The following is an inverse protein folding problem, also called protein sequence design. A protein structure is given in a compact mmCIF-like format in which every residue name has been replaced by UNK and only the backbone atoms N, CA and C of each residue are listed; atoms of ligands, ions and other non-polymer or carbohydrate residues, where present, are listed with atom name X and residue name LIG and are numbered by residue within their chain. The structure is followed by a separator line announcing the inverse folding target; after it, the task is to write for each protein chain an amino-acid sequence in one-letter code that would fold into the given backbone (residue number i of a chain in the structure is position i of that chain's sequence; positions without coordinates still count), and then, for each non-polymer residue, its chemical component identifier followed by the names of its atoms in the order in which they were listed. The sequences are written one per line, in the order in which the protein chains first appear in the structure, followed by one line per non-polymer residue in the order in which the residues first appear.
data_IF_173075929818
#
_entry.id   IF_173075929818
#
_cell.length_a   1.000
_cell.length_b   1.000
_cell.length_c   1.000
_cell.angle_alpha   90.00
_cell.angle_beta   90.00
_cell.angle_gamma   90.00
#
_symmetry.space_group_name_H-M   'P 1'
#
loop_
_entity.id
_entity.type
_entity.pdbx_description
1 polymer ?
#
# COMPACT_ATOMS: atom_id res chain seq x y z
N UNK A 1 25.78 1.22 17.97
CA UNK A 1 24.84 2.33 17.92
C UNK A 1 26.09 3.58 17.92
N UNK A 2 25.84 3.60 16.56
CA UNK A 2 27.08 4.46 16.33
C UNK A 2 26.12 6.32 15.77
N UNK A 3 25.98 7.42 16.46
CA UNK A 3 25.29 8.31 16.13
C UNK A 3 25.48 8.62 15.13
N UNK A 4 24.97 8.84 13.19
CA UNK A 4 25.23 9.16 12.57
C UNK A 4 25.04 10.38 12.23
N UNK A 5 26.49 11.30 12.28
CA UNK A 5 26.36 12.70 12.70
C UNK A 5 25.79 13.67 11.13
N UNK A 6 25.97 14.98 11.67
CA UNK A 6 24.68 15.90 11.04
C UNK A 6 25.65 15.88 9.69
N UNK A 7 25.42 15.29 8.72
CA UNK A 7 26.04 15.67 7.58
C UNK A 7 25.76 16.95 6.60
N UNK A 8 26.86 17.44 6.33
CA UNK A 8 27.00 18.60 5.60
C UNK A 8 26.19 18.50 4.17
N UNK A 9 25.57 19.49 3.77
CA UNK A 9 24.91 19.95 2.80
C UNK A 9 25.92 20.42 1.01
N UNK A 10 25.83 19.61 0.71
CA UNK A 10 26.75 20.17 -0.41
C UNK A 10 25.06 21.18 -1.77
N UNK A 11 25.45 22.26 -1.69
CA UNK A 11 25.19 23.67 -2.72
C UNK A 11 24.95 23.24 -3.70
N UNK A 12 23.82 23.37 -4.52
CA UNK A 12 23.91 23.39 -6.17
C UNK A 12 24.98 23.89 -6.75
N UNK A 13 25.41 23.34 -8.01
CA UNK A 13 26.34 23.79 -9.25
C UNK A 13 27.84 23.89 -8.46
N UNK A 14 28.28 22.73 -9.42
CA UNK A 14 29.87 23.00 -9.42
C UNK A 14 30.57 22.20 -7.97
N UNK A 15 30.76 20.81 -8.11
CA UNK A 15 32.10 20.58 -7.96
C UNK A 15 31.92 18.97 -8.17
N UNK A 16 32.20 18.27 -8.84
CA UNK A 16 32.53 16.78 -9.27
C UNK A 16 33.57 15.78 -8.55
N UNK A 17 33.50 16.89 -7.06
CA UNK A 17 34.52 15.60 -6.28
C UNK A 17 33.65 14.55 -5.73
N UNK A 18 34.76 13.63 -5.59
CA UNK A 18 34.17 11.67 -5.26
C UNK A 18 33.68 12.16 -4.03
N UNK A 19 32.85 11.25 -3.99
CA UNK A 19 32.29 11.61 -2.12
C UNK A 19 33.64 10.86 -1.22
N UNK A 20 33.45 11.01 0.15
CA UNK A 20 34.19 10.68 1.25
C UNK A 20 33.90 8.97 0.99
N UNK A 21 35.13 8.03 0.80
CA UNK A 21 35.14 6.57 1.20
C UNK A 21 33.85 6.17 2.49
N UNK A 22 34.17 7.20 3.40
CA UNK A 22 33.43 6.71 5.11
C UNK A 22 32.10 6.76 4.04
N UNK A 23 31.54 7.75 3.51
CA UNK A 23 30.22 8.06 3.09
C UNK A 23 30.02 6.95 2.61
N UNK A 24 30.53 6.25 1.18
CA UNK A 24 30.61 5.18 0.09
C UNK A 24 30.13 3.95 1.00
N UNK A 25 31.02 3.78 1.78
CA UNK A 25 30.77 2.58 2.91
C UNK A 25 29.89 2.81 3.73
N UNK A 26 28.98 3.65 4.25
CA UNK A 26 27.96 4.10 4.87
C UNK A 26 26.96 3.59 4.19
N UNK A 27 27.14 4.27 2.69
CA UNK A 27 25.52 4.13 1.23
C UNK A 27 25.57 2.60 1.24
N UNK A 28 26.60 2.12 1.33
CA UNK A 28 26.57 0.46 1.21
C UNK A 28 26.00 -0.53 1.62
N UNK A 29 26.46 -0.10 3.19
CA UNK A 29 25.61 -0.75 4.37
C UNK A 29 23.75 -0.45 4.47
N UNK A 30 23.56 0.54 3.91
CA UNK A 30 22.11 1.17 4.20
C UNK A 30 21.40 0.87 3.10
N UNK A 31 19.43 0.40 3.04
CA UNK A 31 18.91 0.66 2.19
C UNK A 31 18.90 2.31 1.47
N UNK A 32 18.39 1.91 0.06
CA UNK A 32 18.59 3.18 -0.91
C UNK A 32 17.00 3.29 -1.50
N UNK A 33 16.80 4.23 -1.60
CA UNK A 33 15.82 4.08 -2.96
C UNK A 33 16.50 4.69 -4.18
N UNK A 34 16.45 4.19 -5.13
CA UNK A 34 17.34 4.63 -6.30
C UNK A 34 15.84 5.51 -7.33
N UNK A 35 16.23 6.66 -7.53
CA UNK A 35 15.46 7.22 -9.07
C UNK A 35 16.32 7.89 -10.10
N UNK A 36 15.48 7.96 -11.26
CA UNK A 36 15.60 8.15 -12.12
C UNK A 36 16.61 9.64 -11.98
N UNK A 37 17.68 9.93 -13.64
CA UNK A 37 17.50 12.34 -13.06
C UNK A 37 16.61 12.59 -13.37
N UNK A 38 15.74 12.08 -13.82
CA UNK A 38 14.57 13.53 -14.52
C UNK A 38 13.71 13.54 -13.02
N UNK A 39 13.68 12.41 -11.96
CA UNK A 39 12.43 12.73 -10.83
C UNK A 39 13.72 13.86 -9.99
N UNK A 40 12.74 15.41 -9.54
CA UNK A 40 13.40 16.06 -9.09
C UNK A 40 13.26 15.59 -7.76
N UNK A 41 14.06 16.13 -6.86
CA UNK A 41 13.68 16.37 -5.06
C UNK A 41 12.24 16.78 -4.21
N UNK A 42 11.70 17.40 -5.33
CA UNK A 42 10.62 18.36 -4.84
C UNK A 42 9.29 16.68 -5.32
N UNK A 43 9.09 16.19 -6.43
CA UNK A 43 9.03 14.51 -7.04
C UNK A 43 8.68 14.08 -5.56
N UNK A 44 10.22 13.63 -4.83
CA UNK A 44 10.47 12.54 -3.80
C UNK A 44 9.98 13.48 -2.44
N UNK A 45 9.82 14.64 -2.22
CA UNK A 45 9.36 15.00 -0.81
C UNK A 45 7.65 15.04 -1.41
N UNK A 46 6.97 15.44 -2.00
CA UNK A 46 5.65 15.21 -2.21
C UNK A 46 4.95 14.02 -1.97
N UNK A 47 5.96 13.01 -2.48
CA UNK A 47 5.48 11.47 -2.35
C UNK A 47 5.73 11.13 -0.92
N UNK A 48 6.55 12.03 -0.02
CA UNK A 48 7.05 11.58 1.26
C UNK A 48 5.60 11.81 1.88
N UNK A 49 5.16 13.23 1.78
CA UNK A 49 4.06 14.17 2.36
C UNK A 49 3.31 13.59 2.30
N UNK A 50 2.38 13.06 1.06
CA UNK A 50 1.40 11.88 0.73
C UNK A 50 1.17 10.99 2.19
N UNK A 51 2.05 10.37 2.31
CA UNK A 51 2.25 9.34 2.88
C UNK A 51 2.51 9.61 3.83
N UNK A 52 2.96 10.60 4.64
CA UNK A 52 3.75 10.95 6.31
C UNK A 52 3.54 12.81 6.73
N UNK A 53 2.55 12.89 6.92
CA UNK A 53 1.77 14.35 6.18
C UNK A 53 2.49 15.45 7.16
N UNK A 54 3.22 14.41 8.36
CA UNK A 54 4.24 15.35 9.49
C UNK A 54 5.80 14.88 9.21
N UNK A 55 5.43 14.79 8.13
CA UNK A 55 7.21 14.89 7.12
C UNK A 55 8.03 16.37 7.00
N UNK A 56 8.72 16.76 7.54
CA UNK A 56 10.03 17.68 7.12
C UNK A 56 10.02 17.64 5.40
N UNK A 57 10.40 19.09 5.02
CA UNK A 57 10.37 19.09 3.48
C UNK A 57 12.10 18.79 3.16
N UNK A 58 12.38 17.76 2.39
CA UNK A 58 13.01 17.07 2.33
C UNK A 58 13.69 18.18 1.11
N UNK A 59 13.78 18.36 0.43
CA UNK A 59 14.16 19.34 -0.60
C UNK A 59 14.90 20.62 0.28
N UNK A 60 14.37 20.93 1.52
CA UNK A 60 14.96 21.95 2.03
C UNK A 60 15.60 21.65 2.99
N UNK A 61 15.66 20.56 3.68
CA UNK A 61 16.48 20.02 4.94
C UNK A 61 17.13 18.83 4.21
N UNK A 62 17.29 17.97 3.41
CA UNK A 62 18.23 16.97 2.66
C UNK A 62 18.02 16.10 4.09
N UNK A 63 17.38 15.78 4.54
CA UNK A 63 16.73 14.91 5.70
C UNK A 63 15.23 14.98 5.87
N UNK A 64 14.84 13.39 6.39
CA UNK A 64 13.28 13.80 6.87
C UNK A 64 12.53 12.58 7.32
N UNK A 65 12.41 12.86 8.71
CA UNK A 65 12.09 11.66 9.54
C UNK A 65 10.69 11.36 8.98
N UNK A 66 11.01 9.73 8.86
CA UNK A 66 10.13 8.78 8.29
C UNK A 66 8.76 8.26 9.87
N UNK A 67 9.32 8.39 10.84
CA UNK A 67 9.01 7.78 11.94
C UNK A 67 10.09 8.12 13.35
N UNK A 68 9.87 6.76 14.13
CA UNK A 68 10.56 7.64 15.88
C UNK A 68 12.24 7.10 15.35
N UNK A 69 12.15 6.47 15.19
CA UNK A 69 13.46 5.37 14.36
C UNK A 69 14.43 5.63 13.04
N UNK A 70 13.19 6.12 12.22
CA UNK A 70 13.57 5.74 10.94
C UNK A 70 13.67 7.61 10.04
N UNK A 71 14.28 7.49 9.49
CA UNK A 71 14.88 8.97 8.24
C UNK A 71 15.30 8.54 6.96
N UNK A 72 14.93 9.59 5.85
CA UNK A 72 15.04 9.56 4.75
C UNK A 72 16.38 10.61 4.46
N UNK A 73 17.73 10.44 4.30
CA UNK A 73 18.57 11.43 3.95
C UNK A 73 18.72 11.49 1.92
N UNK A 74 19.58 12.74 1.72
CA UNK A 74 19.69 12.62 0.09
C UNK A 74 18.60 13.89 -0.36
N UNK A 75 18.94 14.37 -1.65
CA UNK A 75 19.37 13.23 -3.00
C UNK A 75 21.35 13.75 -2.44
N UNK A 76 21.75 12.37 -2.64
CA UNK A 76 23.13 12.05 -3.30
C UNK A 76 23.02 11.70 -4.24
N UNK A 77 23.91 12.62 -5.25
CA UNK A 77 24.00 12.40 -6.56
C UNK A 77 25.45 11.74 -6.81
N UNK A 78 25.63 10.72 -7.07
CA UNK A 78 26.99 10.06 -7.47
C UNK A 78 27.22 9.53 -8.64
N UNK A 79 28.87 10.06 -8.75
CA UNK A 79 29.24 9.69 -10.20
C UNK A 79 29.28 8.30 -10.63
N UNK A 80 29.79 7.24 -11.94
CA UNK A 80 29.93 6.31 -12.12
C UNK A 80 30.65 5.61 -11.12
N UNK A 81 31.75 6.09 -10.67
CA UNK A 81 33.15 5.37 -9.66
C UNK A 81 31.63 5.37 -8.43
N UNK A 82 31.32 6.18 -7.83
CA UNK A 82 30.71 6.32 -6.76
C UNK A 82 29.87 5.69 -6.59
N UNK A 83 28.72 5.24 -7.66
CA UNK A 83 27.70 4.26 -7.63
C UNK A 83 28.40 3.04 -7.61
N UNK A 84 29.09 2.73 -8.41
CA UNK A 84 30.05 1.47 -8.29
C UNK A 84 30.77 0.91 -6.51
N UNK A 85 31.62 2.14 -5.98
CA UNK A 85 32.01 2.22 -4.60
C UNK A 85 30.48 1.76 -3.63
N UNK A 86 29.47 2.52 -3.74
CA UNK A 86 28.15 2.66 -2.86
C UNK A 86 27.60 1.32 -3.13
N UNK A 87 27.93 0.18 -4.04
CA UNK A 87 27.49 -0.85 -4.74
C UNK A 87 25.92 -0.25 -5.19
N UNK A 88 25.53 0.68 -6.08
CA UNK A 88 24.41 0.90 -6.49
C UNK A 88 24.45 0.96 -8.26
N UNK A 89 23.87 -0.06 -8.54
CA UNK A 89 23.73 -0.57 -10.17
C UNK A 89 23.66 0.82 -10.86
N UNK A 90 24.48 0.30 -12.11
CA UNK A 90 23.75 1.24 -13.26
C UNK A 90 22.69 0.80 -13.59
N UNK A 91 21.71 1.94 -14.42
CA UNK A 91 22.36 3.53 -14.76
C UNK A 91 21.76 4.03 -13.51
N UNK A 92 21.54 3.54 -12.68
CA UNK A 92 21.00 5.05 -11.27
C UNK A 92 22.35 5.80 -10.70
N UNK A 93 21.81 6.73 -10.46
CA UNK A 93 23.27 7.77 -10.08
C UNK A 93 22.51 9.01 -9.46
N UNK A 94 21.11 8.86 -8.30
CA UNK A 94 20.52 9.52 -7.49
C UNK A 94 19.99 8.62 -6.73
N UNK A 95 20.50 8.80 -5.30
CA UNK A 95 19.63 8.11 -4.33
C UNK A 95 19.83 8.72 -3.21
N UNK A 96 18.41 7.96 -2.42
CA UNK A 96 18.58 8.29 -1.07
C UNK A 96 18.53 7.58 -0.11
N UNK A 97 18.95 7.48 1.04
CA UNK A 97 19.36 6.47 1.91
C UNK A 97 18.59 6.59 3.40
N UNK A 98 17.77 5.52 3.54
CA UNK A 98 17.51 5.11 4.68
C UNK A 98 17.83 4.52 5.77
N UNK A 99 18.25 5.17 7.12
CA UNK A 99 18.21 5.25 8.21
C UNK A 99 16.95 4.27 9.06
N UNK A 100 17.05 3.16 9.17
CA UNK A 100 15.79 2.05 9.70
C UNK A 100 16.63 1.26 10.59
N UNK A 101 16.06 1.04 11.78
CA UNK A 101 16.22 0.10 12.26
C UNK A 101 16.23 -2.01 11.53
N UNK A 102 17.21 -2.24 12.18
CA UNK A 102 17.30 -3.84 11.22
C UNK A 102 16.48 -4.80 12.16
N UNK A 103 14.95 -5.04 11.83
CA UNK A 103 13.59 -5.69 12.38
C UNK A 103 13.33 -6.97 11.67
N UNK A 104 13.84 -7.83 12.08
CA UNK A 104 13.19 -9.49 10.58
C UNK A 104 12.73 -10.29 11.48
N UNK A 105 11.40 -10.60 10.72
CA UNK A 105 10.78 -11.55 11.10
C UNK A 105 11.21 -13.30 10.53
N UNK A 106 10.89 -14.63 10.78
CA UNK A 106 11.18 -15.23 10.35
C UNK A 106 11.27 -15.32 8.73
N UNK A 107 12.20 -16.10 8.17
CA UNK A 107 12.11 -16.48 6.42
C UNK A 107 11.46 -16.57 6.20
N UNK A 108 11.21 -15.89 4.62
CA UNK A 108 10.28 -16.71 3.86
C UNK A 108 10.27 -18.13 3.45
N UNK A 109 9.02 -18.74 3.83
CA UNK A 109 8.76 -20.50 3.23
C UNK A 109 9.44 -20.26 1.99
N UNK A 110 10.24 -21.46 1.67
CA UNK A 110 11.24 -22.14 0.44
C UNK A 110 9.91 -22.27 -1.01
N UNK A 111 10.19 -21.26 -1.65
CA UNK A 111 9.52 -21.35 -3.15
C UNK A 111 8.24 -20.56 -2.81
N UNK A 112 7.97 -19.82 -1.60
CA UNK A 112 6.69 -18.52 -1.85
C UNK A 112 7.94 -17.65 -2.36
N UNK A 113 6.97 -16.94 -3.73
CA UNK A 113 7.24 -15.78 -4.67
C UNK A 113 6.20 -14.75 -3.70
N UNK A 114 6.66 -13.27 -3.62
CA UNK A 114 5.97 -11.79 -3.37
C UNK A 114 5.47 -11.05 -4.27
N UNK A 115 4.78 -10.21 -4.08
CA UNK A 115 4.16 -9.15 -5.30
C UNK A 115 5.18 -8.09 -4.97
N UNK A 116 6.28 -7.26 -3.95
CA UNK A 116 6.99 -6.89 -4.11
C UNK A 116 9.00 -6.79 -4.05
N UNK A 117 8.77 -8.61 -4.39
CA UNK A 117 10.29 -9.18 -4.11
C UNK A 117 10.88 -9.20 -3.04
N UNK A 118 10.06 -9.10 -1.77
CA UNK A 118 10.94 -9.17 -0.54
C UNK A 118 10.98 -10.89 -0.24
N UNK A 119 10.65 -11.45 -0.50
CA UNK A 119 11.08 -12.90 -0.06
C UNK A 119 12.21 -13.08 -0.99
N UNK A 120 12.31 -13.08 -2.17
CA UNK A 120 13.88 -12.93 -2.89
C UNK A 120 15.11 -12.31 -1.53
N UNK A 121 14.73 -11.29 -1.76
CA UNK A 121 15.46 -10.00 -1.08
C UNK A 121 15.80 -10.21 -0.07
N UNK A 122 15.26 -10.98 1.25
CA UNK A 122 15.10 -10.80 2.10
C UNK A 122 15.42 -13.08 2.63
N UNK A 123 16.30 -13.50 2.42
CA UNK A 123 16.18 -14.87 2.72
C UNK A 123 16.11 -15.22 3.62
N UNK A 124 16.99 -14.56 4.72
CA UNK A 124 17.25 -14.72 5.83
C UNK A 124 16.12 -14.24 6.67
N UNK A 125 14.80 -13.36 6.81
CA UNK A 125 13.72 -13.01 7.03
C UNK A 125 13.17 -11.54 6.57
N UNK A 126 12.52 -11.80 6.70
CA UNK A 126 11.23 -10.54 6.02
C UNK A 126 11.09 -9.39 7.32
N UNK A 127 11.47 -8.07 6.77
CA UNK A 127 11.65 -6.61 6.95
C UNK A 127 10.29 -6.67 8.31
N UNK A 128 10.40 -6.27 9.17
CA UNK A 128 9.33 -5.89 10.37
C UNK A 128 8.87 -4.83 10.64
N UNK A 129 8.11 -4.58 11.22
CA UNK A 129 7.72 -3.12 12.07
C UNK A 129 8.17 -2.20 11.36
N UNK A 130 8.88 -1.22 11.34
CA UNK A 130 9.37 0.15 11.33
C UNK A 130 10.55 0.00 10.06
N UNK A 131 11.07 -1.08 10.17
CA UNK A 131 11.65 -1.50 8.76
C UNK A 131 10.94 -2.04 7.70
N UNK A 132 9.74 -2.72 7.56
CA UNK A 132 9.16 -3.48 6.74
C UNK A 132 8.23 -2.12 6.20
N UNK A 133 7.50 -1.28 7.27
CA UNK A 133 6.75 -0.07 6.92
C UNK A 133 7.48 1.04 5.97
N UNK A 134 8.81 1.06 6.36
CA UNK A 134 9.50 2.00 5.99
C UNK A 134 10.26 1.77 4.43
N UNK A 135 10.55 0.37 3.99
CA UNK A 135 10.91 -0.11 3.01
C UNK A 135 9.58 -0.35 1.71
N UNK A 136 8.49 -0.49 2.62
CA UNK A 136 7.17 -0.90 1.83
C UNK A 136 6.88 0.61 1.28
N UNK A 137 6.91 1.82 2.18
CA UNK A 137 6.84 3.07 1.74
C UNK A 137 8.09 3.31 0.27
N UNK A 138 9.07 3.30 0.65
CA UNK A 138 10.49 3.04 -0.49
C UNK A 138 9.84 2.57 -2.08
N UNK A 139 9.67 1.31 -1.88
CA UNK A 139 8.99 0.59 -3.28
C UNK A 139 8.13 1.22 -3.84
N UNK A 140 6.72 1.67 -3.09
CA UNK A 140 5.90 2.28 -3.42
C UNK A 140 6.22 3.61 -3.66
N UNK A 141 6.90 4.34 -3.48
CA UNK A 141 7.88 6.12 -4.01
C UNK A 141 8.72 5.28 -5.60
N UNK A 142 9.32 4.04 -5.49
CA UNK A 142 10.16 3.90 -6.62
C UNK A 142 8.89 3.07 -7.96
N UNK A 143 8.20 2.58 -7.49
CA UNK A 143 7.10 2.65 -8.47
C UNK A 143 6.02 3.29 -9.47
N UNK A 144 6.11 4.76 -8.55
CA UNK A 144 5.72 5.78 -8.73
C UNK A 144 6.95 7.11 -9.57
N UNK A 145 8.01 6.53 -9.17
CA UNK A 145 8.92 7.74 -9.88
C UNK A 145 9.35 6.79 -11.05
N UNK A 146 9.07 5.15 -11.35
CA UNK A 146 9.73 4.34 -12.12
C UNK A 146 11.40 4.32 -11.61
N UNK A 147 11.57 4.28 -10.41
CA UNK A 147 12.94 3.77 -9.56
C UNK A 147 13.17 2.32 -9.05
N UNK A 148 14.02 2.27 -8.05
CA UNK A 148 14.17 1.14 -7.68
C UNK A 148 15.01 1.10 -6.25
N UNK A 149 14.91 0.37 -5.00
CA UNK A 149 15.20 -0.03 -4.05
C UNK A 149 16.24 -0.74 -3.97
N UNK A 150 17.74 -0.72 -3.26
CA UNK A 150 18.36 -1.54 -3.04
C UNK A 150 18.48 -1.66 -2.01
N UNK A 151 18.69 -3.09 -1.66
CA UNK A 151 19.10 -3.62 0.24
C UNK A 151 20.15 -3.39 0.42
N UNK A 152 20.33 -2.81 1.77
CA UNK A 152 21.33 -2.70 2.58
C UNK A 152 21.59 -4.30 3.16
N UNK A 153 22.97 -3.89 4.02
CA UNK A 153 23.48 -4.72 4.97
C UNK A 153 24.75 -5.63 4.81
N UNK A 154 24.52 -6.66 6.02
CA UNK A 154 25.59 -7.94 5.07
C UNK A 154 25.01 -9.07 4.06
N UNK A 155 25.56 -9.27 3.29
CA UNK A 155 25.64 -9.31 1.60
C UNK A 155 24.40 -8.52 1.29
N UNK A 156 24.23 -7.51 1.63
CA UNK A 156 23.78 -6.37 0.23
C UNK A 156 24.73 -5.84 -0.84
N UNK A 157 24.22 -5.77 -1.64
CA UNK A 157 24.62 -5.15 -2.47
C UNK A 157 23.91 -4.86 -4.06
N UNK A 158 24.47 -5.00 -5.45
CA UNK A 158 24.14 -4.18 -6.71
C UNK A 158 22.99 -5.50 -7.20
N UNK A 159 22.93 -6.96 -6.23
CA UNK A 159 22.27 -8.14 -6.70
C UNK A 159 20.90 -7.99 -5.59
N UNK A 160 20.88 -7.35 -5.04
CA UNK A 160 19.76 -7.36 -3.98
C UNK A 160 18.86 -6.11 -4.63
N UNK A 161 18.16 -6.00 -5.70
CA UNK A 161 17.10 -4.99 -5.78
C UNK A 161 16.17 -4.85 -6.38
N UNK A 162 15.61 -4.76 -5.56
CA UNK A 162 13.46 -4.60 -5.78
C UNK A 162 13.62 -3.21 -6.70
N UNK A 163 13.11 -3.84 -7.72
CA UNK A 163 12.52 -3.02 -8.74
C UNK A 163 10.76 -3.33 -8.84
N UNK A 164 10.02 -2.52 -8.35
CA UNK A 164 8.49 -2.72 -9.06
C UNK A 164 8.13 -2.34 -9.77
N UNK A 165 7.06 -3.05 -10.61
CA UNK A 165 6.14 -2.94 -11.71
C UNK A 165 5.51 -0.93 -12.21
N UNK A 166 5.96 -0.35 -12.21
CA UNK A 166 5.52 0.93 -12.77
C UNK A 166 3.74 0.67 -12.72
N UNK A 167 3.40 -0.06 -13.26
CA UNK A 167 1.83 -0.38 -14.30
C UNK A 167 1.25 -1.14 -12.73
N UNK A 168 1.80 -1.70 -11.80
CA UNK A 168 1.09 -2.17 -10.59
C UNK A 168 0.06 -1.71 -10.17
N UNK A 169 0.17 -0.62 -10.13
CA UNK A 169 -1.12 0.03 -9.19
C UNK A 169 -2.28 0.55 -10.53
N UNK A 170 -3.25 -0.47 -10.17
CA UNK A 170 -4.36 -0.96 -10.57
C UNK A 170 -5.42 -0.12 -10.36
N UNK A 171 -6.13 -0.02 -8.56
CA UNK A 171 -7.01 0.15 -8.36
C UNK A 171 -6.73 1.59 -7.85
N UNK A 172 -7.87 2.30 -7.32
CA UNK A 172 -7.81 3.81 -7.15
C UNK A 172 -9.18 3.50 -5.43
N UNK A 173 -8.80 4.61 -5.04
CA UNK A 173 -9.41 5.01 -3.99
C UNK A 173 -9.92 6.83 -4.12
N UNK A 174 -11.10 6.76 -3.94
CA UNK A 174 -11.74 8.31 -4.26
C UNK A 174 -12.17 9.09 -2.88
N UNK A 175 -11.76 9.66 -2.49
CA UNK A 175 -12.56 9.94 -0.84
C UNK A 175 -13.20 11.47 -1.31
N UNK A 176 -14.15 11.21 -0.70
CA UNK A 176 -15.32 12.61 -0.55
C UNK A 176 -16.03 12.86 0.55
N UNK A 177 -16.09 14.15 1.08
CA UNK A 177 -17.57 14.33 2.02
C UNK A 177 -18.88 14.12 1.92
N UNK A 178 -19.60 13.40 0.56
CA UNK A 178 -20.07 13.67 0.08
C UNK A 178 -20.51 11.70 -0.14
N UNK A 179 -21.37 11.47 0.75
CA UNK A 179 -22.23 10.23 0.12
C UNK A 179 -23.33 10.26 -1.14
N UNK A 180 -22.83 9.15 -2.07
CA UNK A 180 -23.88 8.97 -2.87
C UNK A 180 -24.96 7.67 -2.67
N UNK A 181 -26.04 7.93 -3.17
CA UNK A 181 -27.13 6.22 -2.92
C UNK A 181 -26.90 5.51 -4.20
N UNK A 182 -26.66 4.30 -3.21
CA UNK A 182 -26.47 3.24 -4.09
C UNK A 182 -26.92 3.12 -5.73
N UNK A 183 -28.32 3.51 -5.60
CA UNK A 183 -29.03 3.44 -7.09
C UNK A 183 -28.57 4.67 -7.70
N UNK A 184 -28.02 5.84 -7.51
CA UNK A 184 -27.12 6.46 -8.25
C UNK A 184 -25.98 6.68 -8.73
N UNK A 185 -25.02 5.89 -7.53
CA UNK A 185 -23.73 5.51 -8.17
C UNK A 185 -23.64 4.14 -8.89
N UNK A 186 -24.95 3.07 -8.70
CA UNK A 186 -24.83 2.03 -9.91
C UNK A 186 -25.13 3.30 -11.55
N UNK A 187 -26.17 3.79 -11.46
CA UNK A 187 -26.11 4.63 -12.58
C UNK A 187 -24.55 5.35 -13.17
N UNK A 188 -23.99 6.07 -12.10
CA UNK A 188 -22.84 6.27 -13.01
C UNK A 188 -22.01 5.33 -13.25
N UNK A 189 -21.86 3.97 -12.73
CA UNK A 189 -20.91 3.03 -13.20
C UNK A 189 -21.34 2.09 -14.32
N UNK A 190 -22.43 2.29 -14.29
CA UNK A 190 -23.58 1.29 -15.51
C UNK A 190 -23.18 2.36 -16.85
N UNK A 191 -22.74 3.80 -16.66
CA UNK A 191 -22.75 4.44 -18.14
C UNK A 191 -21.16 3.57 -18.91
N UNK A 192 -20.08 3.50 -17.78
CA UNK A 192 -18.76 2.85 -18.31
C UNK A 192 -19.01 1.35 -18.18
N UNK A 193 -19.25 1.01 -18.03
CA UNK A 193 -19.74 -0.78 -17.58
C UNK A 193 -21.35 -1.30 -17.62
N UNK A 194 -21.99 -1.49 -18.78
CA UNK A 194 -23.16 -1.54 -18.90
C UNK A 194 -23.88 -2.62 -18.11
N UNK A 195 -23.24 -3.88 -17.94
CA UNK A 195 -23.28 -4.86 -16.86
C UNK A 195 -23.10 -4.85 -15.23
N UNK A 196 -22.67 -3.63 -15.09
CA UNK A 196 -22.81 -3.19 -13.52
C UNK A 196 -23.98 -3.54 -12.80
N UNK A 197 -23.82 -3.92 -11.71
CA UNK A 197 -25.35 -4.55 -10.55
C UNK A 197 -24.52 -4.04 -8.99
N UNK A 198 -25.87 -3.79 -8.44
CA UNK A 198 -25.35 -3.40 -7.02
C UNK A 198 -25.43 -4.84 -6.51
N UNK A 199 -24.27 -5.07 -5.44
CA UNK A 199 -23.86 -6.14 -4.76
C UNK A 199 -24.49 -5.84 -3.47
N UNK A 200 -25.93 -5.85 -3.29
CA UNK A 200 -26.72 -5.34 -2.29
C UNK A 200 -27.13 -6.96 -1.89
N UNK A 201 -27.81 -7.74 -3.16
CA UNK A 201 -27.67 -8.83 -3.29
C UNK A 201 -26.78 -10.32 -2.26
N UNK A 202 -26.45 -9.68 -0.90
CA UNK A 202 -25.93 -11.06 -0.43
C UNK A 202 -26.44 -12.21 -0.03
N UNK A 203 -25.67 -13.18 -0.81
CA UNK A 203 -25.90 -14.75 -0.60
C UNK A 203 -26.41 -14.28 1.19
N UNK A 204 -27.14 -15.41 1.41
CA UNK A 204 -27.38 -15.93 2.92
C UNK A 204 -26.49 -16.62 3.29
N UNK A 205 -25.77 -15.67 4.20
CA UNK A 205 -24.60 -16.61 5.08
C UNK A 205 -25.15 -18.03 6.12
N UNK A 206 -24.97 -19.13 5.53
CA UNK A 206 -25.37 -20.38 5.77
C UNK A 206 -25.06 -20.78 7.38
N UNK A 207 -24.19 -19.90 8.07
CA UNK A 207 -23.63 -20.16 9.15
C UNK A 207 -22.19 -20.80 8.62
N UNK A 208 -21.04 -21.23 9.41
CA UNK A 208 -20.53 -22.34 9.31
C UNK A 208 -20.82 -23.48 9.44
N UNK A 209 -20.85 -24.85 8.93
CA UNK A 209 -21.02 -26.07 8.59
C UNK A 209 -21.58 -26.87 10.16
N UNK A 210 -22.43 -27.34 10.35
CA UNK A 210 -23.12 -28.07 11.96
C UNK A 210 -21.91 -28.77 12.38
N UNK A 211 -21.20 -29.37 11.94
CA UNK A 211 -19.65 -29.87 12.76
C UNK A 211 -18.91 -28.27 13.15
N UNK A 212 -19.00 -27.10 13.33
CA UNK A 212 -18.45 -26.08 13.59
C UNK A 212 -19.22 -25.75 15.18
N UNK A 213 -20.25 -26.25 15.06
CA UNK A 213 -21.20 -25.63 16.21
C UNK A 213 -21.51 -27.24 17.30
N UNK A 214 -20.96 -27.94 16.90
CA UNK A 214 -20.83 -29.39 18.10
C UNK A 214 -19.79 -28.90 18.85
N UNK A 215 -19.05 -28.37 19.27
CA UNK A 215 -18.16 -27.62 20.44
C UNK A 215 -17.13 -29.03 20.34
N UNK A 216 -16.74 -29.68 19.62
CA UNK A 216 -15.80 -30.64 19.53
C UNK A 216 -14.29 -30.21 19.81
N UNK A 217 -14.11 -28.96 18.75
CA UNK A 217 -12.80 -28.29 19.33
C UNK A 217 -12.39 -27.10 20.26
N UNK A 218 -13.53 -26.73 20.90
CA UNK A 218 -13.47 -26.04 21.50
C UNK A 218 -13.52 -26.84 23.16
N UNK A 219 -14.61 -27.82 23.42
CA UNK A 219 -13.80 -28.79 23.73
C UNK A 219 -12.94 -29.09 24.63
N UNK A 220 -11.97 -29.80 23.20
CA UNK A 220 -10.62 -30.41 23.37
C UNK A 220 -9.44 -28.80 24.23
N UNK A 221 -10.23 -27.54 23.68
CA UNK A 221 -9.00 -26.27 24.10
C UNK A 221 -9.66 -26.06 25.76
N UNK A 222 -10.91 -26.30 26.07
CA UNK A 222 -11.42 -25.88 27.37
C UNK A 222 -11.25 -27.10 28.44
N UNK A 223 -10.50 -27.86 27.94
CA UNK A 223 -10.60 -29.16 29.02
C UNK A 223 -9.38 -28.91 30.07
N UNK A 224 -8.88 -27.46 30.07
CA UNK A 224 -7.41 -27.41 31.13
C UNK A 224 -7.71 -25.76 32.00
N UNK A 225 -8.53 -24.76 31.93
CA UNK A 225 -8.35 -23.52 31.90
C UNK A 225 -9.87 -23.24 32.05
N UNK A 226 -10.76 -23.21 33.17
CA UNK A 226 -12.19 -22.57 33.43
C UNK A 226 -12.27 -22.32 34.96
N UNK A 227 -11.26 -20.92 35.27
CA UNK A 227 -10.99 -20.63 36.86
C UNK A 227 -11.96 -20.16 37.59
N UNK A 228 -13.37 -19.70 36.44
CA UNK A 228 -14.68 -19.77 37.25
C UNK A 228 -15.93 -19.77 36.20
N UNK A 229 -16.77 -20.71 36.43
CA UNK A 229 -17.88 -21.28 36.02
C UNK A 229 -18.72 -19.82 36.00
N UNK A 230 -19.00 -19.20 37.25
CA UNK A 230 -19.77 -18.23 37.42
C UNK A 230 -19.94 -16.82 36.81
N UNK A 231 -19.18 -16.55 36.96
CA UNK A 231 -18.12 -15.39 36.18
C UNK A 231 -18.42 -15.13 34.75
N UNK A 232 -17.98 -16.49 33.92
CA UNK A 232 -18.00 -16.73 32.94
C UNK A 232 -19.60 -16.67 32.13
N UNK A 233 -20.36 -17.57 33.01
CA UNK A 233 -21.97 -17.10 32.55
C UNK A 233 -22.39 -15.76 32.39
N UNK A 234 -22.06 -15.53 33.39
CA UNK A 234 -22.49 -13.55 33.94
C UNK A 234 -21.93 -12.97 32.45
N UNK A 235 -20.43 -13.16 32.01
CA UNK A 235 -20.15 -12.64 31.34
C UNK A 235 -20.87 -12.91 29.66
N UNK A 236 -21.07 -13.92 29.30
CA UNK A 236 -21.76 -14.29 28.17
C UNK A 236 -23.24 -13.71 28.52
N UNK A 237 -24.23 -13.88 29.45
CA UNK A 237 -25.39 -13.94 29.65
C UNK A 237 -25.19 -11.66 29.02
N UNK A 238 -24.36 -11.10 29.59
CA UNK A 238 -24.21 -9.45 29.16
C UNK A 238 -24.08 -9.73 28.00
N UNK A 239 -23.20 -10.45 27.02
CA UNK A 239 -22.64 -10.13 26.00
C UNK A 239 -23.66 -10.64 25.31
N UNK A 240 -24.57 -11.59 25.10
CA UNK A 240 -25.65 -12.24 24.87
C UNK A 240 -27.04 -10.87 25.09
N UNK A 241 -26.82 -9.95 25.97
CA UNK A 241 -27.82 -9.26 25.87
C UNK A 241 -27.65 -7.87 24.81
N UNK A 242 -26.53 -7.82 25.26
CA UNK A 242 -25.69 -6.58 24.32
C UNK A 242 -25.95 -7.09 22.63
N UNK A 243 -25.45 -8.23 21.98
CA UNK A 243 -25.69 -8.86 20.47
C UNK A 243 -27.36 -8.70 20.64
N UNK A 244 -28.02 -9.11 21.50
CA UNK A 244 -29.62 -8.72 21.13
C UNK A 244 -29.98 -7.43 21.27
N UNK A 245 -29.79 -6.30 21.77
CA UNK A 245 -29.73 -5.14 21.65
C UNK A 245 -29.21 -5.12 20.10
N UNK A 246 -28.39 -4.81 19.64
CA UNK A 246 -27.18 -4.77 18.41
C UNK A 246 -28.15 -5.18 17.79
N UNK A 247 -29.11 -6.36 17.52
CA UNK A 247 -29.23 -7.10 16.43
C UNK A 247 -30.77 -6.63 16.39
N UNK A 248 -31.32 -6.20 17.18
CA UNK A 248 -32.28 -5.23 17.39
C UNK A 248 -32.65 -3.60 17.17
N UNK A 249 -31.28 -3.27 17.07
CA UNK A 249 -30.94 -1.69 16.64
C UNK A 249 -31.41 -1.91 14.83
N UNK A 250 -32.27 -0.75 14.17
CA UNK A 250 -31.80 -0.56 12.77
C UNK A 250 -30.62 -0.40 12.26
N UNK A 251 -30.43 -1.36 11.63
CA UNK A 251 -28.77 -0.98 10.68
C UNK A 251 -28.15 0.00 10.00
N UNK A 252 -27.66 1.26 10.61
CA UNK A 252 -27.62 2.06 8.73
C UNK A 252 -26.73 1.53 7.89
N UNK A 253 -27.53 1.95 6.76
CA UNK A 253 -26.28 1.16 5.57
C UNK A 253 -24.79 1.78 6.19
N UNK A 254 -23.43 1.48 6.72
CA UNK A 254 -22.50 2.04 6.41
C UNK A 254 -21.93 1.83 5.45
N UNK A 255 -22.12 1.04 4.40
CA UNK A 255 -21.50 -0.04 3.42
C UNK A 255 -22.15 -0.09 2.26
N UNK A 256 -21.82 -0.45 1.10
CA UNK A 256 -22.71 -0.87 -0.23
C UNK A 256 -21.63 -1.15 -1.18
N UNK A 257 -21.70 -1.95 -2.27
CA UNK A 257 -20.83 -2.03 -3.01
C UNK A 257 -21.59 -2.24 -4.78
N UNK A 258 -20.89 -1.71 -5.86
CA UNK A 258 -21.67 -1.70 -6.81
C UNK A 258 -20.31 -2.71 -7.65
N UNK A 259 -20.70 -3.75 -8.71
CA UNK A 259 -19.84 -4.55 -9.05
C UNK A 259 -20.21 -4.69 -10.45
N UNK A 260 -19.39 -5.11 -11.15
CA UNK A 260 -18.91 -4.06 -12.84
C UNK A 260 -18.27 -5.43 -13.22
N UNK A 261 -19.12 -6.63 -13.70
CA UNK A 261 -18.43 -8.03 -14.58
C UNK A 261 -17.33 -7.13 -15.93
N UNK A 262 -16.18 -8.17 -16.19
CA UNK A 262 -15.05 -7.52 -17.01
C UNK A 262 -15.01 -8.70 -17.99
N UNK A 263 -14.94 -8.47 -19.41
CA UNK A 263 -15.27 -9.28 -20.33
C UNK A 263 -16.35 -10.48 -20.79
N UNK A 264 -15.87 -10.92 -21.57
CA UNK A 264 -16.85 -11.89 -22.31
C UNK A 264 -17.25 -12.80 -21.28
N UNK A 265 -18.44 -13.20 -20.56
CA UNK A 265 -18.58 -14.01 -19.60
C UNK A 265 -17.97 -13.62 -17.75
N UNK A 266 -17.45 -12.73 -17.59
CA UNK A 266 -16.60 -12.22 -16.27
C UNK A 266 -15.34 -12.75 -16.73
N UNK A 267 -14.35 -13.19 -17.60
CA UNK A 267 -13.47 -14.03 -17.93
C UNK A 267 -11.57 -12.68 -17.39
N UNK A 268 -12.48 -11.94 -17.29
CA UNK A 268 -11.29 -10.43 -16.65
C UNK A 268 -11.60 -10.21 -15.12
N UNK A 269 -12.82 -10.55 -14.64
CA UNK A 269 -12.42 -10.25 -13.42
C UNK A 269 -13.72 -9.53 -13.20
N UNK A 270 -14.00 -8.90 -12.33
CA UNK A 270 -14.60 -7.32 -12.28
C UNK A 270 -14.29 -6.16 -11.41
N UNK A 271 -14.43 -5.00 -12.05
CA UNK A 271 -14.72 -3.90 -10.90
C UNK A 271 -15.74 -3.96 -10.47
N UNK A 272 -14.76 -3.82 -8.74
CA UNK A 272 -16.03 -3.47 -7.50
C UNK A 272 -15.45 -1.95 -7.36
N UNK A 273 -16.80 -1.05 -7.06
CA UNK A 273 -16.91 -0.05 -6.09
C UNK A 273 -17.49 -0.15 -5.00
N UNK A 274 -16.74 -0.12 -3.73
CA UNK A 274 -16.85 -0.76 -2.50
C UNK A 274 -16.63 0.71 -1.77
N UNK A 275 -17.87 1.24 -1.26
CA UNK A 275 -18.29 2.57 -0.77
C UNK A 275 -18.47 2.51 0.63
N UNK A 276 -17.86 3.28 1.36
CA UNK A 276 -17.90 3.12 3.01
C UNK A 276 -17.07 4.34 3.69
N UNK A 277 -17.39 4.63 5.30
CA UNK A 277 -17.32 6.00 5.96
C UNK A 277 -15.84 6.10 6.15
N UNK A 278 -15.31 5.97 6.31
CA UNK A 278 -13.76 6.38 6.64
C UNK A 278 -13.85 6.84 7.93
N UNK A 279 -12.76 6.21 8.92
CA UNK A 279 -12.71 7.54 10.03
C UNK A 279 -11.69 9.10 9.94
N UNK A 280 -11.69 9.88 10.54
CA UNK A 280 -10.81 11.58 10.70
C UNK A 280 -9.66 11.52 10.53
N UNK A 281 -9.40 10.07 10.90
CA UNK A 281 -8.09 10.21 10.88
C UNK A 281 -6.78 9.67 9.66
N UNK A 282 -7.89 9.08 8.64
CA UNK A 282 -7.39 8.76 7.75
C UNK A 282 -6.41 10.42 6.84
N UNK A 283 -4.97 9.41 6.65
CA UNK A 283 -4.01 10.38 6.00
C UNK A 283 -3.93 10.88 4.71
N UNK A 284 -4.95 10.15 4.14
CA UNK A 284 -5.17 10.59 2.56
C UNK A 284 -6.05 11.95 2.51
N UNK A 285 -6.96 12.42 3.35
CA UNK A 285 -7.56 13.29 3.24
C UNK A 285 -6.84 14.92 3.75
N UNK A 286 -6.13 14.23 4.77
CA UNK A 286 -5.29 15.66 5.44
C UNK A 286 -5.59 16.83 5.05
N UNK A 287 -5.02 16.58 3.48
CA UNK A 287 -5.36 18.73 2.99
C UNK A 287 -6.44 19.14 3.04
N UNK A 288 -7.12 18.72 3.31
CA UNK A 288 -8.66 19.05 2.39
C UNK A 288 -9.25 19.56 3.85
N UNK A 289 -10.14 20.19 3.82
CA UNK A 289 -10.57 20.86 5.10
C UNK A 289 -11.48 20.23 5.72
N UNK A 290 -12.31 19.09 5.09
CA UNK A 290 -13.11 18.08 5.43
C UNK A 290 -12.60 16.93 6.11
N UNK A 291 -11.24 16.55 5.51
CA UNK A 291 -10.40 15.05 6.02
C UNK A 291 -10.18 15.22 7.79
N UNK A 292 -10.69 16.31 8.68
CA UNK A 292 -11.05 16.23 9.47
C UNK A 292 -11.83 15.79 10.64
N UNK A 293 -12.65 14.93 9.24
CA UNK A 293 -14.14 14.34 10.30
C UNK A 293 -14.21 13.26 9.37
N UNK A 294 -15.38 12.32 9.55
CA UNK A 294 -15.56 11.69 8.82
C UNK A 294 -15.95 11.46 7.79
N UNK A 295 -15.31 11.08 6.62
CA UNK A 295 -15.69 10.93 5.08
C UNK A 295 -16.15 9.81 4.38
N UNK A 296 -16.54 9.94 3.04
CA UNK A 296 -16.78 8.95 2.57
C UNK A 296 -15.64 8.20 1.39
N UNK A 297 -15.39 7.02 1.69
CA UNK A 297 -14.30 6.31 0.51
C UNK A 297 -15.02 5.24 -0.60
N UNK A 298 -14.50 5.33 -1.63
CA UNK A 298 -14.99 4.51 -2.83
C UNK A 298 -13.83 3.73 -3.13
N UNK A 299 -14.01 2.60 -3.11
CA UNK A 299 -12.75 2.22 -3.45
C UNK A 299 -13.09 1.53 -4.63
N UNK A 300 -12.37 2.16 -5.72
CA UNK A 300 -12.39 1.35 -6.86
C UNK A 300 -11.36 0.07 -7.16
N UNK A 301 -11.83 -1.01 -7.50
CA UNK A 301 -10.85 -2.50 -7.17
C UNK A 301 -11.20 -3.41 -8.30
N UNK A 302 -10.35 -3.56 -8.94
CA UNK A 302 -10.42 -4.55 -9.83
C UNK A 302 -9.93 -6.03 -8.65
N UNK A 303 -10.95 -7.17 -8.61
CA UNK A 303 -11.20 -8.11 -8.60
C UNK A 303 -10.86 -9.05 -9.39
N UNK A 304 -9.73 -9.39 -9.59
CA UNK A 304 -9.08 -10.38 -10.36
C UNK A 304 -10.01 -12.24 -10.06
N UNK A 305 -10.50 -12.69 -11.18
CA UNK A 305 -10.50 -14.30 -11.12
C UNK A 305 -9.85 -14.99 -11.35
N UNK A 306 -10.07 -15.78 -10.72
CA UNK A 306 -8.45 -17.11 -10.98
C UNK A 306 -8.75 -17.72 -12.49
N UNK A 307 -7.31 -17.77 -12.82
CA UNK A 307 -5.88 -17.84 -12.17
C UNK A 307 -5.44 -16.40 -12.10
N UNK A 308 -5.78 -15.57 -12.67
CA UNK A 308 -5.52 -14.05 -12.69
C UNK A 308 -5.32 -13.44 -10.92
N UNK A 309 -5.77 -13.60 -10.55
CA UNK A 309 -5.84 -13.67 -8.81
C UNK A 309 -4.55 -14.12 -8.63
N UNK A 310 -3.90 -15.23 -8.40
CA UNK A 310 -2.45 -15.49 -8.41
C UNK A 310 -1.46 -14.79 -9.04
N UNK A 311 -1.71 -14.83 -10.28
CA UNK A 311 -0.49 -14.17 -11.30
C UNK A 311 -0.27 -12.69 -10.81
N UNK A 312 -1.21 -11.76 -10.00
CA UNK A 312 -1.53 -10.41 -9.56
C UNK A 312 -0.72 -10.33 -8.46
N UNK A 313 -0.09 -11.56 -7.88
CA UNK A 313 0.57 -11.75 -6.06
C UNK A 313 1.95 -11.91 -6.51
N UNK A 314 2.48 -12.37 -8.14
CA UNK A 314 3.63 -12.64 -8.39
C UNK A 314 4.42 -11.52 -8.29
N UNK A 315 5.97 -11.70 -8.23
CA UNK A 315 6.87 -10.12 -8.75
C UNK A 315 6.92 -10.58 -9.55
N UNK A 316 6.89 -11.48 -10.95
CA UNK A 316 7.12 -11.61 -12.27
C UNK A 316 5.55 -12.47 -12.81
N UNK A 317 4.85 -11.80 -13.08
CA UNK A 317 3.05 -11.82 -13.89
C UNK A 317 3.66 -12.29 -15.36
N UNK A 318 2.57 -13.71 -15.96
CA UNK A 318 3.02 -14.26 -17.21
C UNK A 318 2.26 -12.79 -17.98
N UNK A 319 3.11 -13.56 -19.15
CA UNK A 319 2.15 -12.25 -20.36
C UNK A 319 0.33 -12.12 -20.50
N UNK A 320 0.17 -12.98 -19.88
CA UNK A 320 -1.51 -13.04 -20.21
C UNK A 320 -2.06 -12.43 -19.46
N UNK A 321 -1.83 -12.12 -18.13
CA UNK A 321 -2.36 -11.33 -17.11
C UNK A 321 -1.95 -10.15 -17.65
N UNK A 322 -0.72 -9.83 -17.82
CA UNK A 322 -0.17 -8.46 -18.14
C UNK A 322 -1.14 -8.25 -19.42
N UNK A 323 -1.35 -8.96 -20.49
CA UNK A 323 -2.64 -8.51 -21.06
C UNK A 323 -3.84 -8.00 -21.26
N UNK A 324 -4.00 -8.73 -20.11
CA UNK A 324 -5.87 -8.29 -19.54
C UNK A 324 -5.73 -7.13 -18.43
N UNK A 325 -4.50 -7.11 -17.90
CA UNK A 325 -4.38 -5.61 -17.32
C UNK A 325 -4.35 -4.88 -17.53
N UNK A 326 -3.73 -4.79 -19.11
CA UNK A 326 -3.35 -3.85 -19.83
C UNK A 326 -5.07 -3.33 -20.65
N UNK A 327 -5.91 -4.16 -20.52
CA UNK A 327 -7.52 -3.76 -20.94
C UNK A 327 -8.29 -3.56 -19.78
N UNK A 328 -7.66 -4.02 -18.28
CA UNK A 328 -8.75 -3.65 -17.31
C UNK A 328 -8.65 -2.40 -17.19
N UNK A 329 -7.06 -1.68 -16.70
CA UNK A 329 -6.35 -0.72 -16.16
C UNK A 329 -7.48 0.68 -16.87
N UNK A 330 -7.76 0.76 -18.09
CA UNK A 330 -8.35 1.81 -18.63
C UNK A 330 -9.76 1.67 -18.19
N UNK A 331 -10.16 1.21 -17.91
CA UNK A 331 -11.66 0.30 -17.40
C UNK A 331 -11.64 1.01 -16.00
N UNK A 332 -10.55 1.06 -14.96
CA UNK A 332 -11.07 1.22 -13.56
C UNK A 332 -10.39 2.82 -13.78
N UNK A 333 -9.89 3.18 -14.48
CA UNK A 333 -9.74 4.48 -14.54
C UNK A 333 -10.92 5.62 -14.95
N UNK A 334 -11.70 4.96 -16.05
CA UNK A 334 -12.75 5.19 -16.18
C UNK A 334 -14.01 5.09 -15.34
N UNK A 335 -14.34 3.91 -14.56
CA UNK A 335 -15.06 4.26 -13.36
C UNK A 335 -14.44 5.17 -12.58
N UNK A 336 -13.07 5.17 -11.79
CA UNK A 336 -12.41 6.15 -10.95
C UNK A 336 -13.24 7.67 -11.59
N UNK A 337 -12.68 8.17 -12.60
CA UNK A 337 -13.59 9.14 -13.21
C UNK A 337 -14.50 9.53 -13.13
N UNK A 338 -15.50 8.68 -13.53
CA UNK A 338 -16.85 8.99 -13.52
C UNK A 338 -17.24 8.79 -11.97
N UNK A 339 -16.93 8.22 -10.77
CA UNK A 339 -17.03 8.34 -9.63
C UNK A 339 -16.30 10.16 -8.79
N UNK A 340 -15.40 10.15 -8.86
CA UNK A 340 -14.68 11.54 -8.83
C UNK A 340 -15.50 13.11 -9.21
N UNK A 341 -15.64 12.73 -10.51
CA UNK A 341 -17.15 13.57 -10.94
C UNK A 341 -17.91 13.46 -10.81
N UNK A 342 -19.03 12.39 -10.00
CA UNK A 342 -19.73 12.47 -9.42
C UNK A 342 -19.88 13.19 -8.16
N UNK A 343 -18.80 12.82 -7.18
CA UNK A 343 -18.50 13.22 -5.65
C UNK A 343 -17.49 14.23 -5.67
N UNK A 344 -17.05 15.04 -6.54
CA UNK A 344 -16.20 15.79 -6.16
C UNK A 344 -14.84 15.91 -4.94
N UNK A 345 -14.75 14.55 -5.24
CA UNK A 345 -13.57 14.16 -4.30
C UNK A 345 -11.99 14.27 -5.04
N UNK A 346 -11.01 13.90 -3.98
CA UNK A 346 -9.73 13.54 -4.04
C UNK A 346 -9.61 12.32 -4.70
N UNK A 347 -8.29 12.02 -5.19
CA UNK A 347 -8.34 10.62 -5.57
C UNK A 347 -6.86 9.86 -5.23
N UNK A 348 -6.91 8.76 -4.90
CA UNK A 348 -5.34 8.51 -4.43
C UNK A 348 -5.04 6.91 -5.14
N UNK A 349 -3.94 6.42 -5.61
CA UNK A 349 -3.73 5.35 -6.14
C UNK A 349 -3.59 4.24 -4.77
N UNK A 350 -3.59 3.04 -5.50
CA UNK A 350 -3.87 1.74 -4.36
C UNK A 350 -2.72 1.85 -3.12
N UNK A 351 -1.19 2.49 -3.81
CA UNK A 351 -0.08 2.68 -2.65
C UNK A 351 -0.30 4.38 -1.68
N UNK A 352 -1.92 4.69 -1.69
CA UNK A 352 -1.91 6.11 -1.08
C UNK A 352 -1.08 7.38 -1.55
N UNK A 353 -0.71 7.43 -2.71
CA UNK A 353 -0.55 8.54 -3.51
C UNK A 353 -1.72 9.68 -4.11
N UNK A 354 -1.46 10.64 -3.92
CA UNK A 354 -2.62 11.47 -5.08
C UNK A 354 -2.34 11.30 -6.38
N UNK A 355 -3.16 11.23 -6.90
CA UNK A 355 -3.67 11.55 -8.48
C UNK A 355 -4.13 13.06 -8.88
N UNK A 356 -3.78 13.76 -9.63
CA UNK A 356 -4.33 14.67 -10.63
C UNK A 356 -5.75 13.16 -11.03
N UNK A 357 -7.13 14.37 -10.79
CA UNK A 357 -8.23 13.74 -11.33
C UNK A 357 -8.35 14.13 -12.92
N UNK A 358 -7.81 15.46 -13.16
CA UNK A 358 -7.56 15.87 -14.95
C UNK A 358 -6.79 15.27 -15.40
N UNK A 359 -5.34 14.21 -15.22
CA UNK A 359 -5.40 13.09 -15.70
C UNK A 359 -5.06 11.91 -15.17
N UNK A 360 -6.56 11.53 -14.93
CA UNK A 360 -7.04 10.11 -15.09
C UNK A 360 -7.02 9.75 -16.39
#
# INVERSE_FOLDING_TARGET
MATVGRWRRRGAADDASALDPEVLGALRATHLLLVPTTASVDDVSDLLRARVPLAGNLAKDGEVALGRHSRLTGPYILSMEDAVAAGVPLPWTVAYALEAPVEREDPPLAGVDDRDGFAQSFPGGLPWREEGRTLGLLVAMARRVGGAVRIGGPGGGPDRLVQPDPHRAVDHVVHSPFWVEPGTLLGVVTREVPTARLAAEGETWQGPAESAYTGALILSDLATEVVDPTGTLARHANTGQVDKQALGAPDPVDAYAVIAPLGPGGHHGAVEVLVHVADADETAAHHEDWGSRPFVTYEVRWLCSEPDAFERERRVPDERYLAVRSRVAPVVVAVTRAVVEATSGIVTDEDGFWLDRYRL
#
